data_IF_176506899937
#
_entry.id   IF_176506899937
#
_cell.length_a   1.000
_cell.length_b   1.000
_cell.length_c   1.000
_cell.angle_alpha   90.00
_cell.angle_beta   90.00
_cell.angle_gamma   90.00
#
_symmetry.space_group_name_H-M   'P 1'
#
loop_
_entity.id
_entity.type
_entity.pdbx_description
1 polymer ?
#
# COMPACT_ATOMS: atom_id res chain seq x y z
N UNK A 1 -17.18 -12.88 -3.75
CA UNK A 1 -16.66 -13.93 -4.04
C UNK A 1 -14.92 -13.68 -3.66
N UNK A 2 -14.51 -13.06 -4.59
CA UNK A 2 -12.80 -13.46 -4.54
C UNK A 2 -12.22 -13.04 -2.77
N UNK A 3 -12.84 -12.33 -1.96
CA UNK A 3 -12.56 -12.33 -0.67
C UNK A 3 -13.15 -13.43 0.53
N UNK A 4 -14.24 -13.71 -0.30
CA UNK A 4 -14.10 -15.11 0.59
C UNK A 4 -13.23 -16.12 0.11
N UNK A 5 -12.82 -16.39 -1.05
CA UNK A 5 -11.81 -17.51 -1.71
C UNK A 5 -10.26 -16.97 -0.84
N UNK A 6 -10.41 -15.45 -0.91
CA UNK A 6 -8.54 -15.03 0.12
C UNK A 6 -8.58 -15.65 1.59
N UNK A 7 -9.91 -15.56 2.19
CA UNK A 7 -10.11 -15.96 3.46
C UNK A 7 -10.14 -17.74 3.04
N UNK A 8 -10.33 -18.22 2.44
CA UNK A 8 -10.28 -19.57 2.60
C UNK A 8 -9.40 -20.25 2.09
N UNK A 9 -8.38 -19.49 1.40
CA UNK A 9 -6.72 -19.67 0.88
C UNK A 9 -6.29 -19.38 2.25
N UNK A 10 -6.70 -18.84 3.68
CA UNK A 10 -5.86 -18.36 4.41
C UNK A 10 -4.86 -17.36 4.37
N UNK A 11 -5.58 -16.26 3.95
CA UNK A 11 -5.17 -14.53 4.12
C UNK A 11 -5.59 -14.40 5.36
N UNK A 12 -4.78 -13.12 5.75
CA UNK A 12 -4.85 -12.76 6.55
C UNK A 12 -5.23 -10.82 6.16
N UNK A 13 -5.06 -10.73 4.89
CA UNK A 13 -5.11 -9.11 4.68
C UNK A 13 -5.75 -9.63 3.22
N UNK A 14 -7.01 -8.00 2.81
CA UNK A 14 -6.44 -8.05 0.79
C UNK A 14 -6.54 -6.63 0.18
N UNK A 15 -6.46 -6.62 -0.95
CA UNK A 15 -6.10 -5.37 -1.29
C UNK A 15 -7.21 -4.85 -1.95
N UNK A 16 -7.74 -4.08 -1.87
CA UNK A 16 -8.19 -2.91 -2.68
C UNK A 16 -7.96 -1.59 -3.40
N UNK A 17 -7.98 -1.40 -4.67
CA UNK A 17 -7.77 -0.67 -5.46
C UNK A 17 -8.57 0.86 -5.94
N UNK A 18 -8.33 1.90 -5.17
CA UNK A 18 -9.49 2.82 -5.30
C UNK A 18 -9.73 3.07 -7.04
N UNK A 19 -8.57 3.19 -8.08
CA UNK A 19 -8.70 3.64 -9.34
C UNK A 19 -9.85 2.06 -9.85
N UNK A 20 -9.98 1.00 -9.23
CA UNK A 20 -10.57 0.23 -9.96
C UNK A 20 -12.02 0.07 -9.05
N UNK A 21 -12.45 0.52 -7.80
CA UNK A 21 -13.35 0.23 -7.44
C UNK A 21 -14.35 1.64 -7.57
N UNK A 22 -15.60 1.40 -7.50
CA UNK A 22 -16.55 2.52 -7.05
C UNK A 22 -16.47 2.64 -5.45
N UNK A 23 -17.28 4.02 -4.81
CA UNK A 23 -17.20 3.82 -3.67
C UNK A 23 -18.41 2.86 -2.38
N UNK A 24 -18.87 2.32 -3.28
CA UNK A 24 -20.17 1.02 -2.49
C UNK A 24 -18.99 0.64 -2.92
N UNK A 25 -18.67 0.05 -4.08
CA UNK A 25 -17.83 -1.30 -3.84
C UNK A 25 -17.03 -1.66 -2.70
N UNK A 26 -15.80 -0.35 -2.58
CA UNK A 26 -14.95 -0.03 -1.42
C UNK A 26 -15.69 -0.38 -0.07
N UNK A 27 -16.71 -0.04 0.13
CA UNK A 27 -17.36 0.28 1.14
C UNK A 27 -17.66 -1.49 1.81
N UNK A 28 -18.42 -1.69 0.93
CA UNK A 28 -18.86 -3.48 0.74
C UNK A 28 -17.79 -4.17 1.20
N UNK A 29 -16.78 -3.93 0.02
CA UNK A 29 -15.06 -4.99 0.52
C UNK A 29 -14.90 -5.16 1.39
N UNK A 30 -14.86 -3.93 2.07
CA UNK A 30 -14.26 -3.65 3.33
C UNK A 30 -14.85 -4.28 4.59
N UNK A 31 -16.58 -4.12 4.30
CA UNK A 31 -16.85 -4.61 5.14
C UNK A 31 -17.17 -6.13 5.11
N UNK A 32 -17.22 -6.46 4.38
CA UNK A 32 -16.86 -8.06 4.11
C UNK A 32 -15.43 -8.71 4.55
N UNK A 33 -14.16 -8.00 4.67
CA UNK A 33 -13.42 -8.39 4.55
C UNK A 33 -13.02 -8.69 6.28
N UNK A 34 -13.80 -7.04 6.98
CA UNK A 34 -13.60 -7.34 8.34
C UNK A 34 -14.55 -8.00 9.04
N UNK A 35 -15.31 -8.33 8.24
CA UNK A 35 -16.25 -9.50 8.87
C UNK A 35 -15.88 -10.50 8.91
N UNK A 36 -15.07 -11.00 8.34
CA UNK A 36 -14.29 -11.98 7.95
C UNK A 36 -12.64 -12.15 8.88
N UNK A 37 -12.48 -10.95 9.61
CA UNK A 37 -11.46 -10.88 10.15
C UNK A 37 -10.32 -10.80 9.37
N UNK A 38 -9.90 -9.95 8.52
CA UNK A 38 -9.32 -9.57 7.44
C UNK A 38 -8.61 -8.05 7.48
N UNK A 39 -7.28 -7.98 7.31
CA UNK A 39 -7.02 -6.54 7.34
C UNK A 39 -6.89 -5.94 5.61
N UNK A 40 -7.29 -4.69 5.74
CA UNK A 40 -7.50 -3.94 4.00
C UNK A 40 -6.37 -3.02 3.89
N UNK A 41 -5.31 -3.50 3.17
CA UNK A 41 -4.56 -2.50 2.26
C UNK A 41 -5.74 -1.62 1.42
N UNK A 42 -5.92 -0.56 1.11
CA UNK A 42 -6.47 0.20 0.46
C UNK A 42 -5.33 1.04 -0.03
N UNK A 43 -5.25 0.62 -1.79
CA UNK A 43 -4.44 1.17 -2.69
C UNK A 43 -4.91 2.35 -3.48
N UNK A 44 -3.78 3.35 -3.31
CA UNK A 44 -4.15 4.77 -3.83
C UNK A 44 -3.22 5.54 -4.74
N UNK A 45 -3.22 6.17 -5.56
CA UNK A 45 -2.40 6.78 -6.65
C UNK A 45 -2.64 8.19 -6.65
N UNK A 46 -3.46 8.96 -5.94
CA UNK A 46 -3.49 10.20 -6.50
C UNK A 46 -4.06 11.03 -4.98
N UNK A 47 -4.71 12.33 -4.93
CA UNK A 47 -5.15 12.74 -4.03
C UNK A 47 -6.81 12.60 -3.57
N UNK A 48 -7.37 12.52 -5.06
CA UNK A 48 -9.05 12.11 -5.40
C UNK A 48 -9.61 10.83 -4.68
N UNK A 49 -7.91 9.62 -5.16
CA UNK A 49 -8.38 8.72 -4.62
C UNK A 49 -7.82 8.21 -3.18
N UNK A 50 -7.55 9.19 -2.77
CA UNK A 50 -6.90 8.91 -0.81
C UNK A 50 -7.74 9.57 -0.36
N UNK A 51 -8.78 10.64 -0.25
CA UNK A 51 -9.94 11.26 0.02
C UNK A 51 -11.04 10.05 -0.33
N UNK A 52 -10.72 9.41 -1.03
CA UNK A 52 -12.34 8.52 -1.14
C UNK A 52 -11.81 7.52 -0.07
N UNK A 53 -10.47 6.60 0.03
CA UNK A 53 -9.93 5.57 0.86
C UNK A 53 -9.75 6.38 2.37
N UNK A 54 -9.65 7.67 2.72
CA UNK A 54 -9.44 8.15 4.11
C UNK A 54 -11.24 7.95 5.03
N UNK A 55 -12.47 7.68 3.61
CA UNK A 55 -13.99 7.35 4.41
C UNK A 55 -14.21 5.65 4.69
N UNK A 56 -13.13 5.18 4.49
CA UNK A 56 -12.81 3.65 4.66
C UNK A 56 -12.68 3.51 6.60
N UNK A 57 -12.63 2.31 7.10
CA UNK A 57 -12.96 1.89 8.41
C UNK A 57 -10.92 1.87 8.74
N UNK A 58 -10.49 1.11 7.73
CA UNK A 58 -9.01 0.38 7.33
C UNK A 58 -8.39 1.26 8.35
N UNK A 59 -6.98 1.36 9.37
CA UNK A 59 -6.14 1.57 9.05
C UNK A 59 -5.20 1.74 8.06
N UNK A 60 -4.80 0.64 7.26
CA UNK A 60 -3.67 0.77 6.69
C UNK A 60 -4.38 1.77 5.11
N UNK A 61 -3.53 2.30 4.47
CA UNK A 61 -3.51 3.40 3.43
C UNK A 61 -2.09 3.00 2.61
N UNK A 62 -2.30 1.92 1.24
CA UNK A 62 -1.17 2.05 0.80
C UNK A 62 -0.98 2.95 -0.58
N UNK A 63 -0.12 3.75 -0.18
CA UNK A 63 0.21 4.74 -1.37
C UNK A 63 1.29 4.17 -2.79
N UNK A 64 1.00 3.74 -3.72
CA UNK A 64 1.27 3.72 -4.71
C UNK A 64 2.06 4.34 -5.62
N UNK A 65 3.73 4.39 -5.72
CA UNK A 65 4.49 5.20 -6.44
C UNK A 65 4.57 5.07 -8.17
N UNK A 66 3.43 4.02 -8.46
CA UNK A 66 3.70 4.07 -9.73
C UNK A 66 1.96 4.13 -10.27
N UNK A 67 2.57 5.09 -10.89
CA UNK A 67 1.25 5.53 -12.17
C UNK A 67 0.55 4.52 -12.97
N UNK A 68 -0.50 3.91 -12.83
CA UNK A 68 -0.92 2.55 -13.94
C UNK A 68 -1.31 3.22 -15.01
N UNK A 69 -1.35 4.29 -15.66
CA UNK A 69 -1.66 5.04 -16.83
C UNK A 69 -0.41 5.13 -17.52
N UNK A 70 0.56 5.78 -16.95
CA UNK A 70 1.93 5.93 -17.61
C UNK A 70 3.27 5.02 -17.55
N UNK A 71 3.18 4.11 -16.54
CA UNK A 71 3.87 3.11 -15.66
C UNK A 71 5.64 3.97 -15.16
N UNK A 72 5.36 5.65 -15.08
CA UNK A 72 6.27 6.13 -14.52
C UNK A 72 6.24 6.41 -13.28
N UNK A 73 7.36 5.92 -12.12
CA UNK A 73 7.79 5.87 -10.50
C UNK A 73 8.21 7.23 -10.42
N UNK A 74 7.71 7.61 -9.00
CA UNK A 74 8.12 8.63 -8.20
C UNK A 74 8.17 9.00 -7.14
N UNK A 75 8.88 8.66 -5.83
CA UNK A 75 8.68 8.11 -4.33
C UNK A 75 8.17 9.81 -4.22
N UNK A 76 8.28 11.13 -5.10
CA UNK A 76 7.37 12.15 -4.51
C UNK A 76 5.70 12.08 -4.24
N UNK A 77 5.00 11.10 -4.91
CA UNK A 77 3.32 10.35 -4.82
C UNK A 77 3.67 10.39 -3.17
N UNK A 78 4.29 9.42 -2.75
CA UNK A 78 4.40 9.30 -1.38
C UNK A 78 4.82 10.12 -0.24
N UNK A 79 5.71 11.15 -0.81
CA UNK A 79 6.04 12.45 0.02
C UNK A 79 4.88 13.59 -0.10
N UNK A 80 4.31 13.70 -0.75
CA UNK A 80 3.12 14.83 -1.10
C UNK A 80 1.77 14.23 -0.75
N UNK A 81 1.69 13.24 -0.55
CA UNK A 81 0.21 12.29 0.14
C UNK A 81 0.81 12.18 1.32
N UNK A 82 1.58 11.93 1.61
CA UNK A 82 1.95 11.41 3.48
C UNK A 82 1.61 12.72 3.90
N UNK A 83 1.27 14.12 3.66
CA UNK A 83 0.88 15.20 4.23
C UNK A 83 -0.13 15.24 4.61
N UNK A 84 -1.17 14.62 3.90
CA UNK A 84 -3.09 14.52 3.81
C UNK A 84 -3.17 13.28 4.72
N UNK A 85 -2.53 12.31 4.86
CA UNK A 85 -2.38 11.12 5.89
C UNK A 85 -3.00 11.19 7.53
N UNK A 86 -3.77 11.20 8.00
CA UNK A 86 -3.98 11.27 9.43
C UNK A 86 -3.45 10.32 9.88
N UNK A 87 -2.81 10.51 11.30
CA UNK A 87 -1.98 10.44 12.06
C UNK A 87 -2.25 8.52 12.82
N UNK A 88 -4.19 8.27 12.55
CA UNK A 88 -4.36 7.29 13.33
C UNK A 88 -4.10 6.02 12.23
N UNK A 89 -3.86 6.56 10.72
CA UNK A 89 -3.37 5.54 9.49
C UNK A 89 -2.24 5.43 9.37
N UNK A 90 -1.81 4.35 9.19
CA UNK A 90 -0.44 3.21 8.64
C UNK A 90 -0.47 3.51 7.51
N UNK A 91 0.41 4.05 6.97
CA UNK A 91 0.73 4.82 5.89
C UNK A 91 1.67 3.54 5.15
N UNK A 92 1.88 2.94 4.19
CA UNK A 92 1.96 1.73 3.69
C UNK A 92 2.69 2.58 2.38
N UNK A 93 4.33 2.80 1.98
CA UNK A 93 4.38 3.05 0.58
C UNK A 93 5.09 1.93 -0.27
N UNK A 94 4.43 1.94 -1.73
CA UNK A 94 4.49 0.90 -2.57
C UNK A 94 5.48 1.14 -3.90
N UNK A 95 6.46 0.57 -4.89
CA UNK A 95 6.88 0.58 -5.90
C UNK A 95 8.07 1.39 -5.74
N UNK A 96 9.25 1.65 -6.70
CA UNK A 96 10.07 2.26 -6.89
C UNK A 96 10.76 2.38 -5.65
N UNK A 97 11.28 1.32 -4.61
CA UNK A 97 12.11 1.64 -3.54
C UNK A 97 12.78 0.22 -3.83
N UNK A 98 14.05 1.13 -3.90
CA UNK A 98 15.43 0.38 -4.90
C UNK A 98 16.57 0.29 -3.70
N UNK A 99 16.87 1.31 -3.33
CA UNK A 99 17.82 1.86 -2.60
C UNK A 99 17.75 1.82 -0.94
N UNK A 100 18.81 1.97 -0.28
CA UNK A 100 18.57 2.63 1.20
C UNK A 100 17.91 3.75 1.22
N UNK A 101 18.83 4.01 0.07
CA UNK A 101 19.11 5.93 0.21
C UNK A 101 17.32 6.18 -0.58
N UNK A 102 16.80 5.73 -0.42
CA UNK A 102 14.93 5.89 -0.59
C UNK A 102 14.24 5.75 0.55
N UNK A 103 14.96 4.29 1.39
CA UNK A 103 13.73 3.96 2.35
C UNK A 103 14.27 5.41 3.79
N UNK A 104 15.72 5.41 3.49
CA UNK A 104 16.03 6.83 4.26
C UNK A 104 15.37 8.16 4.14
N UNK A 105 14.71 8.31 2.52
CA UNK A 105 14.46 9.37 2.63
C UNK A 105 12.75 9.06 2.77
N UNK A 106 11.91 8.26 2.87
CA UNK A 106 10.68 8.42 2.95
C UNK A 106 10.56 8.05 4.16
N UNK A 107 11.97 7.41 5.53
CA UNK A 107 12.08 7.65 6.74
C UNK A 107 11.79 8.89 7.45
N UNK A 108 12.48 9.54 6.58
CA UNK A 108 12.87 11.25 7.09
C UNK A 108 11.17 11.98 7.01
N UNK A 109 10.16 11.46 6.09
CA UNK A 109 9.33 11.93 5.87
C UNK A 109 7.72 11.51 7.09
N UNK A 110 8.99 10.71 7.84
CA UNK A 110 7.50 9.44 8.40
C UNK A 110 6.70 8.66 8.14
N UNK A 111 7.24 8.33 6.93
CA UNK A 111 6.66 6.70 6.41
C UNK A 111 7.70 5.35 6.94
N UNK A 112 7.29 4.43 7.42
CA UNK A 112 7.60 3.29 8.56
C UNK A 112 7.52 2.39 7.65
N UNK A 113 6.35 1.94 7.14
CA UNK A 113 5.68 0.64 6.47
C UNK A 113 5.92 0.68 4.92
N UNK A 114 6.76 -0.10 4.04
CA UNK A 114 7.20 -0.35 2.99
C UNK A 114 6.69 -1.82 2.19
N UNK A 115 5.97 -1.65 0.89
CA UNK A 115 5.73 -2.84 0.39
C UNK A 115 6.70 -2.62 -1.29
N UNK A 116 7.84 -3.74 -0.94
CA UNK A 116 8.86 -3.94 -1.63
C UNK A 116 8.87 -5.43 -2.09
N UNK A 117 9.01 -5.58 -3.41
CA UNK A 117 8.71 -6.93 -4.14
C UNK A 117 9.76 -7.36 -5.55
N UNK A 118 10.21 -6.41 -6.13
CA UNK A 118 10.94 -6.52 -7.49
C UNK A 118 12.09 -6.24 -7.03
N UNK A 119 12.88 -5.70 -6.09
CA UNK A 119 13.86 -5.41 -5.94
C UNK A 119 14.38 -7.10 -5.08
N UNK A 120 14.02 -7.69 -4.16
CA UNK A 120 13.93 -8.63 -3.75
C UNK A 120 13.55 -10.28 -4.89
N UNK A 121 12.52 -10.11 -5.47
CA UNK A 121 12.81 -11.35 -6.58
C UNK A 121 13.97 -11.41 -7.62
N UNK A 122 14.57 -10.32 -8.04
CA UNK A 122 15.55 -10.26 -8.99
C UNK A 122 16.90 -10.44 -8.36
N UNK A 123 16.95 -10.24 -6.59
CA UNK A 123 18.56 -10.88 -5.90
C UNK A 123 18.33 -12.24 -5.98
N UNK A 124 19.66 -12.48 -5.92
CA UNK A 124 20.02 -14.00 -6.00
C UNK A 124 19.78 -14.55 -4.63
N UNK A 125 19.74 -13.76 -3.39
CA UNK A 125 19.56 -14.15 -2.38
C UNK A 125 18.37 -12.59 -1.44
N UNK A 126 17.00 -13.24 -1.65
CA UNK A 126 16.51 -12.13 -1.25
C UNK A 126 16.24 -11.30 0.40
N UNK A 127 17.04 -12.41 1.07
CA UNK A 127 17.15 -12.46 2.72
C UNK A 127 18.12 -11.36 2.96
N UNK A 128 18.97 -11.03 2.20
CA UNK A 128 20.33 -10.41 2.20
C UNK A 128 20.19 -9.00 1.44
N UNK A 129 19.20 -9.16 0.44
CA UNK A 129 18.74 -8.04 -0.19
C UNK A 129 17.78 -6.99 1.32
N UNK A 130 17.03 -7.60 1.52
CA UNK A 130 16.19 -7.01 2.80
C UNK A 130 16.90 -6.47 3.69
N UNK A 131 17.98 -7.33 4.02
CA UNK A 131 19.12 -6.91 5.30
C UNK A 131 19.52 -5.77 4.99
N UNK A 132 20.40 -5.79 3.61
CA UNK A 132 20.88 -4.60 3.32
C UNK A 132 19.96 -3.43 2.55
N UNK A 133 18.94 -3.39 2.56
CA UNK A 133 17.47 -2.29 2.44
C UNK A 133 17.44 -1.48 3.75
N UNK A 134 17.31 -2.51 4.63
CA UNK A 134 16.69 -1.78 5.69
C UNK A 134 17.79 -1.67 7.21
N UNK A 135 19.23 -1.95 6.59
CA UNK A 135 19.65 -2.27 7.65
C UNK A 135 20.42 -0.73 8.82
#
# INVERSE_FOLDING_TARGET
>A
YQIYESRAMGADAVLLIASCLDDAQLRDFEAIALGLDMAVLVEVHDQAELERALRLKTPLMGINNRNLKTFEVSLDTSLSLRTLVPADRILVTESGIQTRGDVLRLGAAGISAFLVGEAFMRAPEPGEALAALFA
#
